data_IF_684854969742
#
_entry.id   IF_684854969742
#
_cell.length_a   1.000
_cell.length_b   1.000
_cell.length_c   1.000
_cell.angle_alpha   90.00
_cell.angle_beta   90.00
_cell.angle_gamma   90.00
#
_symmetry.space_group_name_H-M   'P 1'
#
loop_
_entity.id
_entity.type
_entity.pdbx_description
1 polymer ?
#
# COMPACT_ATOMS: atom_id res chain seq x y z
N UNK A 1 10.42 -27.25 -19.37
CA UNK A 1 8.90 -27.88 -20.28
C UNK A 1 9.37 -29.37 -21.42
N UNK A 2 10.83 -29.65 -21.54
CA UNK A 2 11.17 -30.56 -22.12
C UNK A 2 11.01 -32.07 -20.77
N UNK A 3 11.26 -31.91 -19.46
CA UNK A 3 11.06 -32.81 -18.47
C UNK A 3 9.77 -32.76 -18.30
N UNK A 4 8.48 -32.22 -18.55
CA UNK A 4 6.88 -32.45 -18.51
C UNK A 4 6.43 -33.13 -19.92
N UNK A 5 7.01 -32.38 -21.16
CA UNK A 5 6.99 -32.75 -22.61
C UNK A 5 8.20 -33.31 -23.16
N UNK A 6 8.45 -34.15 -23.11
CA UNK A 6 9.78 -34.64 -23.50
C UNK A 6 10.00 -34.40 -25.27
N UNK A 7 8.59 -34.77 -25.83
CA UNK A 7 8.39 -34.43 -27.85
C UNK A 7 9.37 -33.34 -27.95
N UNK A 8 9.27 -31.90 -26.79
CA UNK A 8 9.75 -30.82 -27.24
C UNK A 8 11.68 -30.73 -27.26
N UNK A 9 12.14 -31.72 -26.55
CA UNK A 9 13.68 -31.79 -26.33
C UNK A 9 14.43 -31.58 -27.34
N UNK A 10 13.76 -32.86 -28.62
CA UNK A 10 14.79 -32.64 -29.66
C UNK A 10 14.49 -31.03 -30.62
N UNK A 11 13.63 -30.64 -30.71
CA UNK A 11 13.17 -29.28 -31.20
C UNK A 11 14.17 -28.06 -29.95
N UNK A 12 13.95 -28.17 -28.91
CA UNK A 12 14.84 -27.09 -28.10
C UNK A 12 16.16 -27.42 -28.48
N UNK A 13 16.84 -28.54 -28.75
CA UNK A 13 18.13 -28.75 -28.67
C UNK A 13 18.37 -28.25 -30.55
N UNK A 14 17.22 -28.70 -31.47
CA UNK A 14 17.70 -28.00 -32.67
C UNK A 14 17.53 -26.42 -32.88
N UNK A 15 16.94 -26.07 -32.05
CA UNK A 15 16.52 -24.73 -32.12
C UNK A 15 18.15 -23.89 -31.13
N UNK A 16 18.98 -24.67 -30.43
CA UNK A 16 19.74 -23.90 -29.77
C UNK A 16 21.05 -24.51 -30.44
N UNK A 17 21.38 -25.18 -30.97
CA UNK A 17 22.41 -25.80 -32.36
C UNK A 17 22.50 -24.96 -33.21
N UNK A 18 20.91 -24.74 -34.36
CA UNK A 18 20.88 -23.55 -35.13
C UNK A 18 21.24 -22.14 -34.74
N UNK A 19 20.98 -21.52 -33.10
CA UNK A 19 21.34 -20.50 -33.15
C UNK A 19 21.41 -20.07 -31.60
N UNK A 20 23.28 -20.67 -31.09
CA UNK A 20 23.86 -21.03 -30.05
C UNK A 20 24.08 -19.79 -29.29
N UNK A 21 23.30 -18.32 -29.80
CA UNK A 21 23.15 -17.38 -28.94
C UNK A 21 21.95 -17.12 -28.22
N UNK A 22 20.85 -18.17 -28.58
CA UNK A 22 19.86 -18.18 -27.85
C UNK A 22 20.22 -18.54 -25.91
N UNK A 23 21.12 -18.85 -25.82
CA UNK A 23 21.77 -19.61 -24.33
C UNK A 23 22.40 -18.11 -23.43
N UNK A 24 23.16 -17.22 -24.79
CA UNK A 24 23.72 -16.10 -24.10
C UNK A 24 23.37 -15.23 -23.67
N UNK A 25 23.19 -14.20 -22.22
CA UNK A 25 22.35 -13.76 -22.28
C UNK A 25 22.80 -12.46 -22.47
N UNK A 26 24.42 -12.19 -22.07
CA UNK A 26 25.22 -11.01 -21.98
C UNK A 26 25.81 -10.43 -23.70
N UNK A 27 25.75 -11.11 -24.60
CA UNK A 27 26.19 -10.85 -25.88
C UNK A 27 25.46 -11.04 -27.03
N UNK A 28 23.77 -11.88 -26.95
CA UNK A 28 23.26 -11.93 -27.56
C UNK A 28 22.31 -10.34 -28.47
N UNK A 29 22.03 -10.90 -29.69
CA UNK A 29 21.18 -9.51 -30.55
C UNK A 29 19.65 -9.94 -30.15
N UNK A 30 19.25 -11.36 -29.26
CA UNK A 30 18.12 -11.98 -28.77
C UNK A 30 17.11 -11.28 -27.85
N UNK A 31 16.03 -10.52 -27.77
CA UNK A 31 15.81 -10.06 -26.84
C UNK A 31 14.32 -11.08 -25.99
N UNK A 32 14.15 -11.03 -25.40
CA UNK A 32 13.42 -11.90 -24.16
C UNK A 32 12.37 -12.79 -24.37
N UNK A 33 11.67 -12.54 -25.97
CA UNK A 33 10.63 -12.43 -26.25
C UNK A 33 10.93 -13.19 -27.47
N UNK A 34 11.15 -13.24 -28.13
CA UNK A 34 12.59 -14.20 -28.90
C UNK A 34 12.91 -15.04 -28.55
N UNK A 35 13.73 -15.26 -27.36
CA UNK A 35 13.74 -16.43 -26.81
C UNK A 35 12.74 -17.36 -25.80
N UNK A 36 11.60 -16.76 -25.76
CA UNK A 36 10.90 -17.48 -25.26
C UNK A 36 9.84 -17.94 -26.72
N UNK A 37 9.64 -17.28 -27.48
CA UNK A 37 9.10 -17.83 -28.80
C UNK A 37 9.36 -18.95 -29.42
N UNK A 38 11.45 -18.87 -29.83
CA UNK A 38 12.04 -20.15 -30.26
C UNK A 38 12.28 -21.17 -29.25
N UNK A 39 12.01 -21.08 -27.65
CA UNK A 39 12.82 -21.95 -27.19
C UNK A 39 11.48 -23.31 -26.23
N UNK A 40 10.43 -22.16 -26.54
CA UNK A 40 8.73 -22.38 -25.29
C UNK A 40 7.83 -22.50 -26.26
N UNK A 41 7.20 -21.13 -26.83
CA UNK A 41 6.41 -21.43 -28.21
C UNK A 41 6.34 -22.07 -29.39
N UNK A 42 6.88 -22.02 -30.10
CA UNK A 42 7.59 -23.03 -31.19
C UNK A 42 7.68 -24.40 -30.99
N UNK A 43 8.14 -24.58 -30.34
CA UNK A 43 8.06 -26.66 -30.15
C UNK A 43 7.03 -27.28 -29.38
N UNK A 44 6.35 -26.07 -28.55
CA UNK A 44 5.13 -26.73 -28.34
C UNK A 44 3.91 -26.55 -29.21
N UNK A 45 4.01 -25.79 -29.86
CA UNK A 45 3.05 -25.56 -30.94
C UNK A 45 3.29 -26.93 -32.37
N UNK A 46 4.87 -27.34 -32.37
CA UNK A 46 5.15 -28.46 -32.78
C UNK A 46 4.78 -29.61 -32.68
N UNK A 47 4.65 -29.93 -31.07
CA UNK A 47 4.41 -30.98 -30.82
C UNK A 47 2.72 -30.91 -30.79
N UNK A 48 2.07 -30.24 -30.48
CA UNK A 48 0.66 -29.76 -30.36
C UNK A 48 0.26 -30.06 -31.32
N UNK A 49 0.81 -29.41 -32.74
CA UNK A 49 0.11 -30.08 -33.97
C UNK A 49 0.46 -31.62 -34.24
N UNK A 50 1.27 -32.53 -34.38
CA UNK A 50 1.75 -33.38 -34.19
C UNK A 50 0.69 -34.53 -33.06
N UNK A 51 0.32 -34.01 -32.44
CA UNK A 51 -0.35 -34.49 -31.20
C UNK A 51 -2.02 -34.59 -31.63
N UNK A 52 -2.38 -33.19 -32.17
CA UNK A 52 -3.74 -33.42 -32.58
C UNK A 52 -4.03 -34.74 -33.46
N UNK A 53 -3.11 -34.97 -33.85
CA UNK A 53 -3.88 -36.27 -34.86
C UNK A 53 -3.80 -37.73 -33.70
N UNK A 54 -3.66 -37.25 -32.09
CA UNK A 54 -3.63 -38.54 -31.26
C UNK A 54 -4.73 -37.98 -30.50
N UNK A 55 -6.16 -38.42 -30.18
CA UNK A 55 -7.03 -37.71 -29.27
C UNK A 55 -6.64 -37.42 -27.17
N UNK A 56 -5.50 -38.20 -26.98
CA UNK A 56 -4.92 -37.98 -26.00
C UNK A 56 -4.60 -36.53 -25.66
N UNK A 57 -4.05 -35.80 -26.24
CA UNK A 57 -2.83 -34.79 -25.70
C UNK A 57 -3.90 -33.46 -25.65
N UNK A 58 -5.19 -33.38 -26.53
CA UNK A 58 -5.74 -32.31 -26.31
C UNK A 58 -6.90 -32.67 -25.05
N UNK A 59 -6.71 -33.37 -24.21
CA UNK A 59 -7.68 -33.81 -23.34
C UNK A 59 -7.87 -32.87 -21.67
N UNK A 60 -6.16 -32.48 -21.78
CA UNK A 60 -6.74 -31.07 -20.84
C UNK A 60 -5.16 -30.23 -21.33
N UNK A 61 -5.44 -28.74 -21.01
CA UNK A 61 -4.39 -27.75 -21.12
C UNK A 61 -3.26 -27.86 -20.16
N UNK A 62 -2.28 -27.89 -21.31
CA UNK A 62 -0.69 -27.48 -20.19
C UNK A 62 -0.67 -26.14 -19.79
N UNK A 63 -0.28 -26.03 -18.31
CA UNK A 63 -0.27 -24.83 -17.82
C UNK A 63 1.39 -24.47 -17.83
N UNK A 64 1.91 -23.32 -17.91
CA UNK A 64 2.86 -22.78 -17.47
C UNK A 64 2.74 -21.85 -15.90
N UNK A 65 3.50 -21.87 -15.23
CA UNK A 65 3.38 -20.74 -14.01
C UNK A 65 4.90 -19.89 -14.34
N UNK A 66 4.65 -18.94 -13.93
CA UNK A 66 5.44 -17.79 -13.75
C UNK A 66 5.63 -17.08 -12.29
N UNK A 67 6.02 -17.58 -11.73
CA UNK A 67 6.60 -16.87 -10.24
C UNK A 67 7.02 -15.77 -9.69
N UNK A 68 6.71 -14.56 -9.70
CA UNK A 68 7.16 -12.94 -9.27
C UNK A 68 7.70 -12.24 -10.49
N UNK A 69 7.26 -12.11 -11.59
CA UNK A 69 7.87 -11.56 -12.81
C UNK A 69 8.12 -10.69 -12.68
N UNK A 70 7.52 -9.66 -11.51
CA UNK A 70 8.38 -8.46 -11.30
C UNK A 70 9.69 -8.09 -10.99
N UNK A 71 10.34 -9.57 -10.39
CA UNK A 71 12.06 -9.60 -10.10
C UNK A 71 13.00 -9.96 -11.13
N UNK A 72 12.01 -9.60 -11.98
CA UNK A 72 13.26 -9.61 -13.37
C UNK A 72 13.76 -8.08 -13.87
N UNK A 73 14.90 -7.73 -13.38
CA UNK A 73 15.40 -6.64 -14.02
C UNK A 73 15.51 -6.36 -15.17
N UNK A 74 15.28 -6.64 -15.98
CA UNK A 74 14.92 -6.04 -17.54
C UNK A 74 13.47 -5.60 -17.76
N UNK A 75 13.39 -4.66 -17.23
CA UNK A 75 11.88 -4.11 -17.47
C UNK A 75 11.12 -4.17 -19.08
N UNK A 76 11.98 -3.85 -19.99
CA UNK A 76 11.91 -3.89 -21.32
C UNK A 76 11.62 -5.09 -21.90
N UNK A 77 12.49 -5.96 -21.68
CA UNK A 77 12.25 -7.86 -22.17
C UNK A 77 10.71 -8.62 -20.93
N UNK A 78 10.90 -7.73 -19.74
CA UNK A 78 9.18 -8.57 -19.49
C UNK A 78 8.17 -7.59 -19.98
N UNK A 79 8.02 -6.64 -20.29
CA UNK A 79 7.36 -5.76 -21.61
C UNK A 79 7.16 -6.92 -22.77
N UNK A 80 8.73 -7.38 -23.58
CA UNK A 80 8.50 -8.16 -24.85
C UNK A 80 7.94 -9.56 -24.20
N UNK A 81 8.53 -10.25 -23.26
CA UNK A 81 7.46 -11.55 -22.70
C UNK A 81 6.07 -11.52 -22.99
N UNK A 82 5.15 -10.27 -22.29
CA UNK A 82 3.95 -10.01 -22.52
C UNK A 82 3.38 -9.88 -23.54
N UNK A 83 4.25 -9.09 -23.81
CA UNK A 83 3.39 -8.81 -25.77
C UNK A 83 3.93 -9.97 -26.84
N UNK A 84 4.47 -10.72 -26.39
CA UNK A 84 4.70 -12.01 -27.39
C UNK A 84 4.21 -13.10 -27.31
N UNK A 85 3.85 -13.29 -25.40
CA UNK A 85 2.70 -14.16 -24.88
C UNK A 85 1.35 -14.29 -25.45
N UNK A 86 0.80 -12.46 -25.82
CA UNK A 86 -0.31 -12.36 -26.07
C UNK A 86 -0.32 -12.03 -27.59
N UNK A 87 0.70 -12.31 -28.42
CA UNK A 87 0.64 -12.21 -29.94
C UNK A 87 0.46 -13.90 -30.19
N UNK A 88 1.00 -14.97 -29.32
CA UNK A 88 1.61 -16.03 -29.38
C UNK A 88 -0.44 -16.77 -29.24
N UNK A 89 -0.76 -16.30 -28.14
CA UNK A 89 -2.69 -17.02 -27.86
C UNK A 89 -3.37 -16.16 -28.87
N UNK A 90 -3.49 -15.13 -29.52
CA UNK A 90 -3.79 -14.11 -30.57
C UNK A 90 -3.84 -15.21 -31.85
N UNK A 91 -2.35 -15.86 -32.05
CA UNK A 91 -2.10 -15.91 -33.15
C UNK A 91 -2.91 -17.38 -33.45
N UNK A 92 -2.76 -18.12 -32.35
CA UNK A 92 -2.98 -19.78 -31.94
C UNK A 92 -4.11 -20.06 -31.20
N UNK A 93 -5.38 -19.35 -31.03
CA UNK A 93 -6.64 -19.70 -29.94
C UNK A 93 -7.27 -20.68 -29.31
N UNK A 94 -6.75 -22.05 -30.20
CA UNK A 94 -6.78 -23.59 -29.46
C UNK A 94 -5.88 -23.65 -29.55
N UNK A 95 -4.80 -23.47 -29.19
CA UNK A 95 -3.74 -23.78 -28.69
C UNK A 95 -4.00 -24.99 -27.41
N UNK A 96 -3.50 -25.95 -26.41
CA UNK A 96 -4.03 -26.93 -25.55
C UNK A 96 -2.59 -25.93 -24.65
N UNK A 97 -2.67 -24.57 -24.27
CA UNK A 97 -1.52 -23.91 -23.38
C UNK A 97 -2.42 -22.97 -22.52
N UNK A 98 -1.96 -22.92 -21.52
CA UNK A 98 -2.28 -21.42 -20.39
C UNK A 98 -1.31 -21.19 -19.32
N UNK A 99 -1.01 -19.79 -19.10
CA UNK A 99 0.09 -19.40 -18.58
C UNK A 99 -0.69 -18.74 -17.37
N UNK A 100 -0.26 -18.55 -16.11
CA UNK A 100 -0.59 -18.07 -14.85
C UNK A 100 0.70 -17.24 -14.75
N UNK A 101 0.34 -15.93 -13.91
CA UNK A 101 1.68 -15.30 -13.93
C UNK A 101 1.13 -14.96 -12.35
N UNK A 102 2.01 -15.04 -11.56
CA UNK A 102 1.95 -14.20 -10.21
C UNK A 102 2.81 -12.90 -10.12
N UNK A 103 2.67 -11.96 -10.08
CA UNK A 103 3.78 -10.47 -9.65
C UNK A 103 3.24 -9.62 -8.97
N UNK A 104 4.26 -8.53 -8.61
CA UNK A 104 3.35 -7.18 -7.79
C UNK A 104 3.02 -6.36 -9.26
N UNK A 105 2.31 -5.46 -8.74
CA UNK A 105 1.74 -4.34 -9.40
C UNK A 105 2.80 -3.26 -10.09
N UNK A 106 3.92 -3.75 -10.78
CA UNK A 106 4.53 -2.66 -11.54
C UNK A 106 3.75 -2.17 -12.12
N UNK A 107 3.98 -0.52 -12.75
CA UNK A 107 3.35 0.18 -13.67
C UNK A 107 3.84 -0.84 -14.91
N UNK A 108 4.56 -1.32 -15.84
CA UNK A 108 5.13 -1.56 -16.79
C UNK A 108 4.64 -3.04 -17.14
N UNK A 109 4.37 -3.49 -16.13
CA UNK A 109 3.53 -5.30 -15.98
C UNK A 109 1.96 -4.20 -16.45
N UNK A 110 1.49 -3.92 -15.75
CA UNK A 110 0.14 -3.47 -16.02
C UNK A 110 -0.26 -2.60 -16.93
N UNK A 111 0.25 -1.83 -17.22
CA UNK A 111 0.05 -1.07 -19.05
C UNK A 111 0.37 -2.23 -19.86
N UNK A 112 1.16 -3.10 -19.95
CA UNK A 112 1.10 -4.32 -20.47
C UNK A 112 -0.02 -5.28 -20.81
N UNK A 113 -0.82 -5.23 -19.49
CA UNK A 113 -1.57 -6.82 -19.38
C UNK A 113 -3.17 -5.78 -19.55
N UNK A 114 -3.20 -4.78 -19.15
CA UNK A 114 -4.74 -4.14 -19.52
C UNK A 114 -5.12 -3.58 -20.54
N UNK A 115 -4.00 -3.22 -21.48
CA UNK A 115 -4.73 -2.26 -22.91
C UNK A 115 -4.95 -3.65 -23.96
N UNK A 116 -4.39 -5.01 -23.60
CA UNK A 116 -4.63 -5.99 -25.00
C UNK A 116 -5.62 -7.06 -25.02
N UNK A 117 -6.65 -7.27 -23.79
CA UNK A 117 -7.35 -7.96 -23.85
C UNK A 117 -7.30 -9.50 -23.66
N UNK A 118 -7.98 -10.27 -23.75
CA UNK A 118 -7.63 -11.90 -23.09
C UNK A 118 -6.59 -12.26 -21.82
N UNK A 119 -6.54 -11.55 -21.20
CA UNK A 119 -5.79 -11.45 -19.93
C UNK A 119 -6.73 -11.42 -18.79
N UNK A 120 -7.36 -12.29 -17.92
CA UNK A 120 -7.98 -12.34 -16.56
C UNK A 120 -7.25 -12.13 -15.60
N UNK A 121 -6.79 -10.43 -15.07
CA UNK A 121 -6.42 -10.21 -13.70
C UNK A 121 -6.95 -10.30 -12.37
N UNK A 122 -6.58 -10.52 -11.69
CA UNK A 122 -6.69 -10.84 -10.59
C UNK A 122 -6.35 -10.21 -9.44
N UNK A 123 -6.80 -9.05 -8.63
CA UNK A 123 -6.00 -8.79 -7.74
C UNK A 123 -6.28 -9.47 -6.36
N UNK A 124 -4.97 -9.90 -5.91
CA UNK A 124 -5.32 -10.33 -4.85
C UNK A 124 -4.87 -9.52 -3.13
N UNK A 125 -3.95 -8.46 -3.05
CA UNK A 125 -4.38 -7.73 -2.41
C UNK A 125 -5.58 -7.46 -1.37
N UNK A 126 -6.51 -7.84 -1.46
CA UNK A 126 -7.91 -7.75 -0.91
C UNK A 126 -8.51 -9.16 -1.01
N UNK A 127 -7.29 -10.54 -1.03
CA UNK A 127 -7.66 -12.00 -0.47
C UNK A 127 -6.91 -12.20 0.40
N UNK A 128 -6.38 -11.38 1.30
CA UNK A 128 -5.60 -11.80 2.45
C UNK A 128 -6.28 -11.38 3.60
N UNK A 129 -7.35 -11.76 4.07
CA UNK A 129 -8.42 -11.02 5.36
C UNK A 129 -7.76 -11.43 6.24
N UNK A 130 -8.71 -10.81 7.53
CA UNK A 130 -8.09 -11.32 8.75
C UNK A 130 -8.80 -12.62 9.28
N UNK A 131 -9.63 -13.25 8.37
CA UNK A 131 -10.32 -15.07 8.81
C UNK A 131 -8.91 -15.75 8.19
N UNK A 132 -8.49 -15.37 7.28
CA UNK A 132 -7.23 -16.44 6.78
C UNK A 132 -5.81 -16.27 7.72
N UNK A 133 -5.86 -14.71 8.41
CA UNK A 133 -4.81 -15.31 8.85
C UNK A 133 -5.28 -15.79 10.57
N UNK A 134 -6.77 -15.44 11.26
CA UNK A 134 -6.92 -16.18 12.07
C UNK A 134 -7.00 -18.24 12.16
N UNK A 135 -7.69 -18.34 10.51
CA UNK A 135 -7.51 -19.98 10.51
C UNK A 135 -5.71 -20.27 10.36
N UNK A 136 -4.54 -19.45 9.63
CA UNK A 136 -3.60 -19.81 9.54
C UNK A 136 -2.85 -20.08 10.97
N UNK A 137 -3.36 -19.47 11.50
CA UNK A 137 -2.92 -18.70 13.30
C UNK A 137 -3.94 -20.61 13.85
N UNK A 138 -4.70 -20.65 14.14
CA UNK A 138 -5.78 -21.74 14.58
C UNK A 138 -5.01 -23.10 14.30
N UNK A 139 -4.76 -23.14 12.61
CA UNK A 139 -3.73 -24.77 12.26
C UNK A 139 -2.52 -24.76 13.32
N UNK A 140 -1.35 -23.67 12.58
CA UNK A 140 -0.11 -23.29 13.57
C UNK A 140 -0.36 -23.64 14.89
N UNK A 141 -0.83 -23.03 15.74
CA UNK A 141 -0.96 -23.19 17.06
C UNK A 141 -1.56 -25.02 17.18
N UNK A 142 -2.51 -25.14 16.89
CA UNK A 142 -2.72 -26.67 16.89
C UNK A 142 -2.20 -27.70 16.50
N UNK A 143 -1.62 -27.23 15.72
CA UNK A 143 -0.35 -28.36 15.08
C UNK A 143 0.88 -28.58 16.39
N UNK A 144 1.08 -27.25 16.81
CA UNK A 144 2.24 -27.15 17.91
C UNK A 144 1.47 -27.91 19.20
N UNK A 145 0.38 -27.59 19.51
CA UNK A 145 -0.01 -28.18 20.70
C UNK A 145 0.02 -29.93 20.54
N UNK A 146 -0.45 -30.18 18.78
CA UNK A 146 -0.44 -31.48 19.03
C UNK A 146 1.31 -32.36 18.92
N UNK A 147 1.88 -31.52 18.78
CA UNK A 147 3.77 -31.98 18.11
C UNK A 147 4.48 -31.68 19.55
N UNK A 148 3.62 -30.55 20.31
CA UNK A 148 5.37 -30.06 21.43
C UNK A 148 4.76 -30.99 22.48
N UNK A 149 5.26 -31.11 23.52
CA UNK A 149 4.92 -31.87 24.87
C UNK A 149 4.98 -30.63 25.98
N UNK A 150 6.03 -29.60 25.60
CA UNK A 150 5.75 -28.52 26.68
C UNK A 150 4.84 -28.04 26.43
N UNK A 151 4.01 -27.32 25.20
CA UNK A 151 3.01 -26.88 24.94
C UNK A 151 1.93 -27.33 25.24
N UNK A 152 1.90 -28.99 25.34
CA UNK A 152 0.52 -29.65 25.72
C UNK A 152 0.63 -29.43 26.92
N UNK A 153 1.75 -29.88 28.17
CA UNK A 153 2.00 -29.77 29.82
C UNK A 153 1.45 -28.50 30.02
N UNK A 154 1.45 -27.17 29.66
CA UNK A 154 1.20 -25.76 29.36
C UNK A 154 -0.43 -26.24 29.62
N UNK A 155 -0.83 -26.03 28.17
CA UNK A 155 -2.66 -26.15 28.10
C UNK A 155 -2.90 -27.21 29.28
N UNK A 156 -2.64 -27.79 29.47
CA UNK A 156 -2.98 -28.54 30.65
C UNK A 156 -3.56 -28.09 32.05
N UNK A 157 -2.36 -27.53 32.33
CA UNK A 157 -2.21 -26.81 33.14
C UNK A 157 -2.75 -25.29 33.39
N UNK A 158 -3.28 -24.43 32.49
CA UNK A 158 -3.31 -22.87 32.02
C UNK A 158 -4.94 -22.96 31.37
N UNK A 159 -5.05 -24.09 31.09
CA UNK A 159 -6.23 -23.70 29.59
C UNK A 159 -5.26 -23.32 28.36
N UNK A 160 -6.47 -22.94 27.16
CA UNK A 160 -6.24 -22.92 26.03
C UNK A 160 -4.63 -21.68 25.79
N UNK A 161 -4.01 -22.15 24.85
CA UNK A 161 -2.88 -21.26 24.68
C UNK A 161 -2.10 -21.46 22.93
N UNK A 162 -2.46 -20.12 22.51
CA UNK A 162 -2.56 -18.94 23.10
C UNK A 162 -3.72 -18.35 23.87
N UNK A 163 -4.00 -17.33 24.77
CA UNK A 163 -5.00 -16.79 24.86
C UNK A 163 -6.25 -16.39 24.21
N UNK A 164 -7.15 -16.47 23.65
CA UNK A 164 -8.08 -15.65 23.19
C UNK A 164 -7.82 -14.09 23.22
N UNK A 165 -7.02 -13.69 23.96
CA UNK A 165 -6.90 -12.14 23.87
C UNK A 165 -5.33 -11.96 23.22
N UNK A 166 -4.44 -12.81 23.55
CA UNK A 166 -2.98 -12.83 23.26
C UNK A 166 -3.12 -13.07 21.62
N UNK A 167 -4.11 -14.49 20.92
CA UNK A 167 -4.54 -15.00 19.76
C UNK A 167 -4.83 -13.52 19.12
N UNK A 168 -5.88 -12.47 19.55
CA UNK A 168 -6.32 -11.91 18.58
C UNK A 168 -5.76 -10.53 18.63
N UNK A 169 -4.38 -10.17 19.55
CA UNK A 169 -3.24 -9.26 19.79
C UNK A 169 -2.55 -9.44 18.53
N UNK A 170 -2.27 -10.91 17.90
CA UNK A 170 -1.23 -11.09 17.48
C UNK A 170 -1.94 -11.42 15.77
N UNK A 171 -3.16 -11.28 15.64
CA UNK A 171 -4.16 -11.56 14.49
C UNK A 171 -3.97 -10.31 14.32
N UNK A 172 -4.01 -9.14 15.32
CA UNK A 172 -4.20 -7.74 14.86
C UNK A 172 -2.67 -6.96 14.03
N UNK A 173 -1.38 -7.89 15.04
CA UNK A 173 -0.40 -7.44 15.27
C UNK A 173 0.37 -8.07 13.69
N UNK A 174 -0.20 -9.20 13.23
CA UNK A 174 0.27 -9.77 11.85
C UNK A 174 -0.77 -9.22 10.67
N UNK A 175 -1.39 -8.30 10.71
CA UNK A 175 -1.96 -7.03 9.76
C UNK A 175 -2.21 -7.82 8.58
N UNK A 176 -2.22 -9.23 8.19
CA UNK A 176 -2.73 -9.73 6.61
C UNK A 176 -1.09 -10.10 6.08
N UNK A 177 -0.17 -9.61 6.91
CA UNK A 177 1.40 -10.37 6.61
C UNK A 177 1.08 -11.41 6.48
N UNK A 178 1.70 -12.66 5.87
CA UNK A 178 2.15 -14.14 6.17
C UNK A 178 3.61 -14.45 5.85
N UNK A 179 4.27 -13.01 5.46
CA UNK A 179 5.64 -13.31 5.74
C UNK A 179 6.09 -12.96 7.20
N UNK A 180 5.52 -12.13 7.93
CA UNK A 180 5.36 -11.59 9.16
C UNK A 180 5.18 -12.41 9.76
N UNK A 181 3.98 -12.98 9.52
CA UNK A 181 3.48 -14.21 10.29
C UNK A 181 4.18 -15.46 10.37
N UNK A 182 5.26 -15.68 9.41
CA UNK A 182 6.44 -16.89 9.17
C UNK A 182 7.29 -16.56 10.28
N UNK A 183 7.39 -15.35 10.11
CA UNK A 183 8.46 -14.72 11.16
C UNK A 183 8.50 -15.22 12.64
N UNK A 184 7.34 -14.27 13.08
CA UNK A 184 6.74 -14.56 14.58
C UNK A 184 6.95 -15.57 14.79
N UNK A 185 5.99 -17.08 14.03
CA UNK A 185 5.85 -17.87 14.24
C UNK A 185 7.30 -18.62 14.56
N UNK A 186 8.08 -18.47 13.35
CA UNK A 186 9.41 -18.76 13.83
C UNK A 186 10.25 -18.27 15.10
N UNK A 187 10.11 -17.39 15.40
CA UNK A 187 10.50 -17.27 16.96
C UNK A 187 10.29 -17.52 17.86
N UNK A 188 8.67 -17.47 17.72
CA UNK A 188 8.01 -18.30 19.20
C UNK A 188 8.60 -19.77 19.29
N UNK A 189 8.77 -20.74 17.91
CA UNK A 189 8.54 -21.92 18.35
C UNK A 189 9.81 -22.90 18.03
N UNK A 190 10.70 -21.61 17.33
CA UNK A 190 12.36 -22.00 16.98
C UNK A 190 13.30 -21.63 17.95
N UNK A 191 14.14 -22.01 18.79
CA UNK A 191 14.90 -22.06 19.71
C UNK A 191 16.35 -21.23 18.75
N UNK A 192 16.67 -20.06 19.55
CA UNK A 192 17.90 -19.30 18.87
C UNK A 192 19.22 -19.62 19.54
N UNK A 193 19.82 -20.83 18.61
CA UNK A 193 20.58 -21.35 18.99
C UNK A 193 21.18 -22.10 20.31
N UNK A 194 22.60 -22.17 20.78
CA UNK A 194 23.12 -23.34 21.99
C UNK A 194 23.19 -22.18 23.09
N UNK A 195 22.06 -22.25 23.89
CA UNK A 195 21.74 -21.86 25.17
C UNK A 195 20.36 -21.03 25.24
N UNK A 196 19.58 -20.76 24.43
CA UNK A 196 18.39 -20.58 24.56
C UNK A 196 17.65 -21.24 25.44
N UNK A 197 16.89 -21.35 26.68
CA UNK A 197 16.19 -22.08 27.44
C UNK A 197 14.63 -22.13 27.47
N UNK A 198 14.68 -20.38 26.69
CA UNK A 198 12.79 -20.55 26.62
C UNK A 198 12.16 -20.76 25.83
N UNK A 199 10.88 -21.15 26.57
CA UNK A 199 9.57 -21.76 25.71
C UNK A 199 9.20 -20.89 24.98
N UNK A 200 7.93 -21.00 24.19
CA UNK A 200 7.19 -20.65 23.24
C UNK A 200 6.43 -19.55 24.26
N UNK A 201 6.11 -20.22 25.48
CA UNK A 201 5.05 -19.55 26.27
C UNK A 201 6.14 -17.49 26.85
N UNK A 202 7.13 -17.69 26.38
CA UNK A 202 8.18 -16.69 27.20
C UNK A 202 8.53 -15.84 26.10
N UNK A 203 8.03 -16.54 24.78
CA UNK A 203 8.55 -15.98 23.70
C UNK A 203 7.31 -15.16 22.78
N UNK A 204 6.12 -15.37 23.20
CA UNK A 204 4.81 -15.19 22.83
C UNK A 204 4.79 -13.45 23.18
N UNK A 205 4.50 -13.31 24.36
CA UNK A 205 4.69 -11.69 24.99
C UNK A 205 5.88 -10.95 24.00
N UNK A 206 6.86 -11.34 24.03
CA UNK A 206 8.06 -10.67 23.39
C UNK A 206 7.60 -10.98 21.99
N UNK A 207 7.09 -11.67 21.09
CA UNK A 207 6.78 -11.78 19.61
C UNK A 207 5.16 -10.96 19.29
N UNK A 208 4.63 -10.42 20.37
CA UNK A 208 3.63 -8.91 20.29
C UNK A 208 4.42 -7.54 19.95
N UNK A 209 5.30 -7.80 20.59
CA UNK A 209 5.93 -6.47 20.91
C UNK A 209 7.37 -6.20 19.57
N UNK A 210 7.55 -7.41 18.72
CA UNK A 210 8.25 -7.55 17.56
C UNK A 210 7.81 -6.31 16.91
N UNK A 211 8.74 -5.09 16.04
CA UNK A 211 8.47 -5.06 14.89
C UNK A 211 9.13 -6.51 14.01
N UNK A 212 8.19 -6.05 12.51
CA UNK A 212 8.26 -7.00 11.19
C UNK A 212 9.75 -6.95 11.08
N UNK A 213 10.74 -6.71 11.41
CA UNK A 213 12.12 -6.54 11.09
C UNK A 213 12.39 -5.67 9.25
N UNK A 214 10.90 -4.95 9.37
CA UNK A 214 11.14 -4.36 7.67
C UNK A 214 11.36 -3.03 7.73
N UNK A 215 12.52 -2.56 8.56
CA UNK A 215 12.90 -1.00 9.42
C UNK A 215 13.93 -0.63 8.09
N UNK A 216 14.71 -1.93 7.75
CA UNK A 216 15.71 -2.06 6.34
C UNK A 216 15.28 -1.86 5.28
N UNK A 217 14.59 -3.10 5.32
CA UNK A 217 13.76 -2.85 3.31
C UNK A 217 13.20 -1.47 3.22
N UNK A 218 12.34 -0.94 4.17
CA UNK A 218 11.43 0.44 4.32
C UNK A 218 12.59 1.45 3.81
N UNK A 219 13.51 1.65 4.69
CA UNK A 219 14.68 2.76 4.58
C UNK A 219 15.24 2.30 3.13
N UNK A 220 15.49 1.37 2.51
CA UNK A 220 16.15 1.35 1.32
C UNK A 220 15.05 1.33 -0.01
N UNK A 221 13.72 1.58 0.36
CA UNK A 221 12.99 1.60 -0.54
C UNK A 221 12.62 3.30 -0.31
N UNK A 222 13.05 3.58 1.02
CA UNK A 222 12.63 5.58 1.01
C UNK A 222 13.44 5.86 0.40
N UNK A 223 14.83 5.35 0.55
CA UNK A 223 16.27 5.83 0.01
C UNK A 223 15.70 6.21 -1.49
N UNK A 224 15.42 5.45 -2.12
CA UNK A 224 14.81 5.66 -3.85
C UNK A 224 14.68 6.71 -4.28
N UNK A 225 13.60 6.97 -3.32
CA UNK A 225 12.33 8.12 -3.80
C UNK A 225 12.66 9.04 -3.29
N UNK A 226 13.81 9.16 -2.49
CA UNK A 226 13.79 10.90 -1.21
C UNK A 226 13.99 11.63 -2.07
N UNK A 227 14.86 11.66 -3.32
CA UNK A 227 15.31 13.02 -4.25
C UNK A 227 14.51 13.60 -5.12
N UNK A 228 12.76 12.95 -5.03
CA UNK A 228 11.44 12.85 -5.84
C UNK A 228 11.28 14.30 -5.24
N UNK A 229 10.38 15.20 -6.31
CA UNK A 229 10.32 16.29 -5.93
C UNK A 229 8.50 16.05 -5.16
N UNK A 230 8.31 16.54 -4.53
CA UNK A 230 7.56 16.19 -3.14
C UNK A 230 7.06 15.08 -2.47
N UNK A 231 8.13 14.15 -2.79
CA UNK A 231 8.64 12.99 -1.82
C UNK A 231 8.20 13.48 0.10
N UNK A 232 8.86 14.30 0.62
CA UNK A 232 8.59 14.37 1.90
C UNK A 232 6.77 14.56 2.18
N UNK A 233 6.42 15.23 1.15
CA UNK A 233 5.31 15.81 1.33
C UNK A 233 3.76 14.66 1.14
N UNK A 234 4.04 13.55 0.29
CA UNK A 234 3.43 12.57 0.11
C UNK A 234 3.28 11.67 1.46
N UNK A 235 4.93 11.30 1.23
CA UNK A 235 4.86 10.13 2.42
C UNK A 235 4.12 10.39 3.63
N UNK A 236 4.71 12.02 4.27
CA UNK A 236 4.06 12.58 5.13
C UNK A 236 2.51 12.85 5.53
N UNK A 237 2.04 13.48 4.27
CA UNK A 237 0.36 13.36 4.22
C UNK A 237 0.11 11.43 4.49
N UNK A 238 0.04 10.32 3.52
CA UNK A 238 0.03 9.43 3.50
C UNK A 238 0.09 8.14 5.37
N UNK A 239 1.29 9.23 5.67
CA UNK A 239 1.32 8.30 7.25
C UNK A 239 0.44 9.10 7.93
N UNK A 240 -0.35 10.06 7.81
CA UNK A 240 -0.81 10.79 9.22
C UNK A 240 -2.06 11.03 8.81
N UNK A 241 -2.50 10.60 7.31
CA UNK A 241 -4.27 10.06 7.46
C UNK A 241 -5.08 9.48 8.25
N UNK A 242 -6.09 9.90 8.80
CA UNK A 242 -7.02 9.03 9.37
C UNK A 242 -7.52 8.20 8.90
N UNK A 243 -8.02 8.27 7.56
CA UNK A 243 -8.38 7.59 6.68
C UNK A 243 -7.63 7.50 5.12
N UNK A 244 -7.52 6.66 4.72
CA UNK A 244 -6.27 6.23 3.07
C UNK A 244 -7.71 7.07 2.55
N UNK A 245 -6.96 7.86 1.58
CA UNK A 245 -7.54 8.33 0.51
C UNK A 245 -7.17 8.42 -1.28
N UNK A 246 -7.49 8.33 -2.11
CA UNK A 246 -7.27 8.20 -3.32
C UNK A 246 -6.13 9.48 -3.90
N UNK A 247 -5.65 8.41 -4.84
CA UNK A 247 -4.16 9.44 -5.88
C UNK A 247 -4.97 11.09 -5.68
N UNK A 248 -5.96 10.74 -6.74
CA UNK A 248 -6.65 12.33 -6.68
C UNK A 248 -6.93 13.17 -5.96
N UNK A 249 -7.34 12.72 -4.76
CA UNK A 249 -7.31 13.21 -3.44
C UNK A 249 -6.46 13.68 -2.62
N UNK A 250 -5.12 12.85 -2.60
CA UNK A 250 -3.97 13.34 -2.02
C UNK A 250 -3.34 14.46 -2.79
N UNK A 251 -3.22 14.67 -4.27
CA UNK A 251 -2.89 15.76 -5.11
C UNK A 251 -3.97 16.93 -4.65
N UNK A 252 -5.34 16.68 -4.78
CA UNK A 252 -6.30 18.05 -4.27
C UNK A 252 -5.88 18.77 -2.91
N UNK A 253 -5.65 17.93 -1.75
CA UNK A 253 -4.96 17.98 -0.35
C UNK A 253 -3.52 18.97 -0.42
N UNK A 254 -2.50 18.74 -1.60
CA UNK A 254 -1.44 18.94 -1.74
C UNK A 254 -0.76 20.09 -2.18
N UNK A 255 -2.40 20.80 -3.24
CA UNK A 255 -2.43 21.26 -4.30
C UNK A 255 -1.68 21.12 -5.72
N UNK A 256 -1.05 20.35 -5.84
CA UNK A 256 -0.28 19.63 -6.99
C UNK A 256 -0.98 18.68 -7.94
N UNK A 257 0.07 18.33 -9.05
CA UNK A 257 -0.66 17.09 -10.02
C UNK A 257 -0.77 15.92 -9.67
N UNK A 258 -2.05 15.26 -9.99
CA UNK A 258 -2.18 13.52 -9.81
C UNK A 258 -0.63 13.24 -10.28
N UNK A 259 0.11 13.29 -11.33
CA UNK A 259 1.08 12.10 -11.75
C UNK A 259 2.10 13.00 -10.99
N UNK A 260 2.34 13.57 -10.30
CA UNK A 260 3.73 14.01 -9.31
C UNK A 260 3.59 12.96 -7.88
N UNK A 261 2.15 13.11 -7.39
CA UNK A 261 1.58 11.57 -6.82
C UNK A 261 2.32 10.54 -7.20
N UNK A 262 1.78 10.11 -8.26
CA UNK A 262 1.71 8.92 -8.50
C UNK A 262 3.79 8.52 -8.80
N UNK A 263 3.96 9.99 -9.20
CA UNK A 263 5.70 9.29 -9.58
C UNK A 263 6.45 8.97 -8.24
N UNK A 264 5.94 9.55 -6.88
CA UNK A 264 6.69 9.16 -6.02
C UNK A 264 6.40 7.85 -5.92
N UNK A 265 4.90 7.80 -6.03
CA UNK A 265 4.15 5.99 -4.90
C UNK A 265 4.66 4.68 -6.28
N UNK A 266 4.98 5.30 -7.40
CA UNK A 266 5.57 4.27 -8.27
C UNK A 266 7.11 3.93 -7.46
N UNK A 267 7.87 4.54 -7.38
CA UNK A 267 8.72 4.27 -6.46
C UNK A 267 8.74 3.41 -4.44
N UNK A 268 7.52 3.54 -4.74
CA UNK A 268 6.96 2.77 -2.98
C UNK A 268 6.51 1.93 -3.36
N UNK A 269 6.37 1.55 -4.62
CA UNK A 269 5.33 0.06 -4.92
C UNK A 269 5.65 -1.81 -4.07
N UNK A 270 6.51 -1.19 -3.49
CA UNK A 270 6.74 -2.50 -2.85
C UNK A 270 6.27 -2.43 -1.29
N UNK A 271 6.08 -1.45 -0.93
CA UNK A 271 5.61 -1.01 0.52
C UNK A 271 4.28 -0.62 0.67
N UNK A 272 3.80 0.68 -0.25
CA UNK A 272 2.82 1.13 -0.81
C UNK A 272 1.84 0.74 -1.87
N UNK A 273 0.43 0.03 -1.76
CA UNK A 273 -0.10 -0.56 -2.13
C UNK A 273 -1.08 0.87 -3.26
N UNK A 274 -0.90 0.85 -4.60
CA UNK A 274 -0.73 1.76 -5.65
C UNK A 274 -2.18 1.39 -6.26
N UNK A 275 -3.18 1.83 -6.09
CA UNK A 275 -4.77 1.62 -6.99
C UNK A 275 -4.65 1.83 -8.56
N UNK A 276 -5.06 0.91 -9.40
CA UNK A 276 -4.68 1.26 -10.86
C UNK A 276 -6.33 1.89 -10.81
N UNK A 277 -6.89 2.30 -10.07
CA UNK A 277 -8.26 3.56 -10.61
C UNK A 277 -8.15 4.63 -9.78
N UNK A 278 -8.72 5.60 -9.97
CA UNK A 278 -8.51 6.96 -9.24
C UNK A 278 -9.58 7.28 -8.15
N UNK A 279 -10.53 6.08 -7.55
CA UNK A 279 -11.57 6.34 -6.74
C UNK A 279 -10.86 4.82 -5.51
N UNK A 280 -10.02 4.05 -5.56
CA UNK A 280 -9.75 3.52 -4.74
C UNK A 280 -8.37 3.82 -4.01
N UNK A 281 -8.25 3.92 -2.58
CA UNK A 281 -7.62 4.53 -1.96
C UNK A 281 -6.25 4.09 -2.15
N UNK A 282 -5.15 4.92 -1.75
CA UNK A 282 -3.46 4.54 -1.31
C UNK A 282 -3.96 3.85 -0.02
N UNK A 283 -3.15 2.34 -0.37
CA UNK A 283 -2.94 1.72 1.42
C UNK A 283 -1.32 1.18 1.65
N UNK A 284 -1.40 1.01 2.97
CA UNK A 284 -0.03 0.67 3.20
C UNK A 284 0.10 -0.91 3.04
N UNK A 285 1.09 -1.45 2.51
CA UNK A 285 1.28 -3.14 2.39
C UNK A 285 1.13 -3.77 4.17
N UNK A 286 1.54 -3.04 4.84
CA UNK A 286 1.63 -3.23 6.13
C UNK A 286 1.45 -2.13 7.24
N UNK A 287 0.76 -2.38 8.28
CA UNK A 287 0.32 -0.98 9.19
C UNK A 287 1.56 -0.49 9.98
N UNK A 288 3.34 -1.67 10.34
CA UNK A 288 4.12 -1.01 10.68
C UNK A 288 4.88 -0.83 9.96
N UNK A 289 4.84 0.38 9.10
CA UNK A 289 5.30 0.96 8.21
C UNK A 289 4.70 2.58 8.61
N UNK A 290 3.61 2.59 8.84
CA UNK A 290 2.92 3.71 10.12
C UNK A 290 3.93 3.80 11.00
N UNK A 291 4.11 3.00 11.78
CA UNK A 291 4.95 3.10 13.25
C UNK A 291 6.44 3.17 13.00
N UNK A 292 6.68 3.04 11.54
CA UNK A 292 8.06 3.02 11.66
C UNK A 292 8.26 4.64 10.84
N UNK A 293 7.43 5.03 10.33
CA UNK A 293 7.51 6.57 10.34
C UNK A 293 6.93 7.82 11.10
N UNK A 294 6.50 7.12 12.10
CA UNK A 294 6.13 7.69 13.29
C UNK A 294 7.01 7.86 14.18
N UNK A 295 8.51 7.10 13.91
CA UNK A 295 9.10 6.71 15.58
C UNK A 295 10.38 6.88 14.98
N UNK A 296 10.99 8.13 15.06
CA UNK A 296 12.22 8.57 14.77
C UNK A 296 13.38 7.75 14.81
N UNK A 297 13.91 6.87 16.31
CA UNK A 297 14.42 5.74 16.39
C UNK A 297 14.41 4.94 15.47
N UNK A 298 13.53 4.56 14.57
CA UNK A 298 13.50 3.74 13.71
C UNK A 298 13.99 4.12 12.17
N UNK A 299 13.09 5.71 11.55
CA UNK A 299 13.31 5.91 10.32
C UNK A 299 13.77 7.24 10.54
N UNK A 300 15.02 7.29 11.23
CA UNK A 300 15.86 8.48 11.22
C UNK A 300 15.43 9.74 10.41
N UNK A 301 16.09 9.81 9.19
CA UNK A 301 16.03 10.73 7.87
C UNK A 301 14.39 10.54 7.51
N UNK A 302 14.09 9.50 7.44
CA UNK A 302 12.88 9.23 6.68
C UNK A 302 11.36 9.63 7.84
N UNK A 303 11.69 9.79 9.12
CA UNK A 303 10.80 10.29 10.40
C UNK A 303 9.81 11.64 9.86
N UNK A 304 8.43 11.17 10.22
CA UNK A 304 7.29 12.20 9.95
C UNK A 304 6.86 12.64 11.27
N UNK A 305 7.72 13.98 11.20
CA UNK A 305 7.09 14.43 12.45
C UNK A 305 5.71 14.76 12.62
N UNK A 306 4.97 14.98 14.03
CA UNK A 306 3.82 15.25 14.54
C UNK A 306 3.36 17.13 13.88
N UNK A 307 4.34 17.62 13.39
CA UNK A 307 4.23 18.56 13.08
C UNK A 307 3.43 19.03 11.86
N UNK A 308 3.80 17.79 10.92
CA UNK A 308 2.51 17.98 9.53
C UNK A 308 1.47 17.50 9.74
N UNK A 309 0.74 17.63 10.87
CA UNK A 309 -0.27 17.63 11.05
C UNK A 309 -0.93 19.78 11.51
N UNK A 310 -0.33 19.67 11.84
CA UNK A 310 -0.39 21.44 11.36
C UNK A 310 -0.66 21.90 10.22
N UNK A 311 0.42 21.42 9.15
CA UNK A 311 0.75 21.68 7.44
C UNK A 311 -0.56 21.24 7.23
N UNK A 312 -1.46 19.87 7.34
CA UNK A 312 -2.62 19.18 7.09
C UNK A 312 -3.49 20.11 7.25
N UNK A 313 -3.61 20.70 8.48
CA UNK A 313 -5.13 21.31 8.61
C UNK A 313 -5.39 22.63 7.92
N UNK A 314 -4.34 23.46 7.38
CA UNK A 314 -4.05 24.35 6.46
C UNK A 314 -4.49 23.95 5.11
N UNK A 315 -3.55 22.50 4.78
CA UNK A 315 -4.29 21.62 3.50
C UNK A 315 -5.63 21.53 3.38
N UNK A 316 -6.00 21.27 4.28
CA UNK A 316 -7.32 21.08 4.59
C UNK A 316 -8.22 22.36 4.57
N UNK A 317 -8.05 23.21 5.22
CA UNK A 317 -9.15 24.35 5.30
C UNK A 317 -8.96 25.13 3.80
N UNK A 318 -7.73 24.96 3.29
CA UNK A 318 -7.91 25.38 1.70
C UNK A 318 -8.62 24.84 0.81
N UNK A 319 -8.63 23.39 0.48
CA UNK A 319 -9.73 22.38 0.08
C UNK A 319 -10.75 23.03 0.43
N UNK A 320 -11.21 22.76 1.71
CA UNK A 320 -12.76 23.39 2.10
C UNK A 320 -13.21 24.34 1.46
N UNK A 321 -12.18 25.90 1.52
CA UNK A 321 -12.89 26.84 0.90
C UNK A 321 -12.68 27.21 -0.32
N UNK A 322 -11.62 26.15 -1.39
CA UNK A 322 -11.78 26.22 -2.23
C UNK A 322 -13.17 25.42 -3.26
N UNK A 323 -13.84 24.69 -2.65
CA UNK A 323 -14.59 24.27 -2.31
C UNK A 323 -16.10 24.88 -2.53
N UNK A 324 -16.36 25.81 -1.21
CA UNK A 324 -17.55 26.99 -1.06
C UNK A 324 -17.47 27.66 -1.82
N UNK A 325 -16.18 28.61 -2.32
CA UNK A 325 -16.49 29.39 -3.47
C UNK A 325 -16.73 28.64 -4.82
N UNK A 326 -16.56 27.44 -5.03
CA UNK A 326 -17.46 26.83 -6.50
C UNK A 326 -18.83 27.61 -6.22
N UNK A 327 -19.33 27.19 -4.90
CA UNK A 327 -20.65 26.73 -4.43
C UNK A 327 -21.52 27.67 -3.13
N UNK A 328 -21.06 28.93 -3.40
CA UNK A 328 -21.17 29.84 -2.47
C UNK A 328 -23.10 30.23 -1.29
N UNK A 329 -24.05 29.28 -1.96
CA UNK A 329 -25.39 29.65 -1.40
C UNK A 329 -25.83 28.10 -0.89
N UNK A 330 -24.89 27.19 -0.67
CA UNK A 330 -24.68 25.84 -0.19
C UNK A 330 -24.06 25.25 1.06
N UNK A 331 -25.35 25.02 1.75
CA UNK A 331 -24.35 24.40 3.38
C UNK A 331 -23.91 23.16 3.09
N UNK A 332 -22.02 23.60 3.22
CA UNK A 332 -21.53 22.37 2.66
C UNK A 332 -21.65 21.14 3.42
N UNK A 333 -21.61 21.39 4.88
CA UNK A 333 -22.30 20.19 6.21
C UNK A 333 -23.37 19.82 5.54
N UNK A 334 -24.18 20.17 4.71
CA UNK A 334 -25.99 19.33 3.85
C UNK A 334 -25.69 19.14 3.33
N UNK A 335 -24.74 19.35 2.14
CA UNK A 335 -24.76 18.57 1.16
C UNK A 335 -24.60 16.99 1.24
N UNK A 336 -25.79 16.38 0.65
CA UNK A 336 -25.26 14.81 0.58
C UNK A 336 -24.08 14.21 -0.23
N UNK A 337 -23.35 13.44 0.33
CA UNK A 337 -22.38 13.05 -0.12
C UNK A 337 -21.56 12.95 -1.38
N UNK A 338 -22.51 13.33 -2.04
CA UNK A 338 -22.50 12.87 -3.86
C UNK A 338 -21.75 13.94 -4.90
N UNK A 339 -21.96 15.05 -4.41
CA UNK A 339 -21.24 16.60 -4.86
C UNK A 339 -19.57 16.92 -4.76
N UNK A 340 -19.40 16.48 -3.60
CA UNK A 340 -18.28 16.69 -3.61
C UNK A 340 -17.04 15.47 -3.57
N UNK A 341 -15.63 16.43 -3.85
CA UNK A 341 -14.34 15.17 -4.06
C UNK A 341 -14.27 14.76 -2.26
N UNK A 342 -13.64 13.62 -2.86
CA UNK A 342 -13.06 12.68 -1.83
C UNK A 342 -12.43 13.70 -0.40
N UNK A 343 -11.26 14.67 -1.24
CA UNK A 343 -10.81 15.40 -0.03
C UNK A 343 -11.11 16.44 0.78
N UNK A 344 -12.45 17.02 0.19
CA UNK A 344 -13.38 18.07 0.81
C UNK A 344 -14.09 17.28 1.89
N UNK A 345 -14.50 16.56 1.53
CA UNK A 345 -15.32 15.26 2.36
C UNK A 345 -14.18 14.59 3.86
N UNK A 346 -13.18 14.38 3.51
CA UNK A 346 -11.67 14.22 4.08
C UNK A 346 -11.38 15.10 5.30
N UNK A 347 -11.35 16.84 4.74
CA UNK A 347 -11.05 17.64 5.20
C UNK A 347 -12.21 18.34 6.20
N UNK A 348 -13.59 17.94 5.82
CA UNK A 348 -14.66 18.39 6.74
C UNK A 348 -14.59 17.42 8.14
N UNK A 349 -14.10 16.42 8.06
CA UNK A 349 -14.49 15.28 8.81
C UNK A 349 -13.16 14.99 9.92
N UNK A 350 -11.85 15.69 9.24
CA UNK A 350 -10.73 15.30 9.99
C UNK A 350 -9.86 16.32 10.09
N UNK A 351 -10.31 17.52 9.56
CA UNK A 351 -9.17 18.70 9.27
C UNK A 351 -9.45 19.33 10.56
N UNK A 352 -10.25 19.14 11.30
CA UNK A 352 -10.33 20.07 13.02
C UNK A 352 -10.11 18.54 13.96
N UNK A 353 -11.15 17.47 13.70
CA UNK A 353 -11.15 16.74 14.82
C UNK A 353 -10.07 15.63 14.54
N UNK A 354 -9.30 15.56 13.89
CA UNK A 354 -8.33 14.90 13.68
C UNK A 354 -6.48 15.94 13.62
N UNK A 355 -6.49 16.42 12.65
CA UNK A 355 -5.21 17.33 12.27
C UNK A 355 -4.74 18.16 13.19
N UNK A 356 -6.17 19.26 14.05
CA UNK A 356 -5.55 20.09 14.58
C UNK A 356 -5.37 19.37 15.98
N UNK A 357 -5.95 18.72 16.36
CA UNK A 357 -6.08 18.00 17.77
C UNK A 357 -4.35 17.44 17.89
N UNK A 358 -4.08 16.72 16.70
CA UNK A 358 -2.41 16.73 16.93
C UNK A 358 -1.70 17.56 16.79
N UNK A 359 -1.93 18.72 15.75
CA UNK A 359 -1.17 19.65 15.25
C UNK A 359 -0.78 21.00 16.11
N UNK A 360 -1.75 21.03 16.89
CA UNK A 360 -1.91 22.69 17.68
C UNK A 360 -0.73 22.70 18.09
N UNK A 361 -0.20 22.30 19.14
CA UNK A 361 1.44 22.44 19.87
C UNK A 361 2.61 22.44 19.26
N UNK A 362 2.07 22.22 17.64
CA UNK A 362 3.40 22.47 16.67
C UNK A 362 3.43 23.34 15.10
N UNK A 363 2.02 24.52 15.46
CA UNK A 363 1.55 25.41 14.72
C UNK A 363 2.92 26.55 15.05
N UNK A 364 4.12 27.24 14.16
CA UNK A 364 4.64 28.57 14.15
C UNK A 364 3.34 29.77 13.88
N UNK A 365 3.94 30.69 14.87
CA UNK A 365 3.34 31.89 14.53
C UNK A 365 3.15 32.54 12.95
N UNK A 366 3.61 32.06 12.06
CA UNK A 366 3.49 32.33 10.74
C UNK A 366 2.47 30.98 10.28
N UNK A 367 2.23 30.16 10.84
CA UNK A 367 1.45 29.49 10.16
C UNK A 367 -0.05 29.30 10.79
N UNK A 368 -0.17 29.53 12.13
CA UNK A 368 -1.10 30.20 12.78
C UNK A 368 -1.70 32.09 12.23
N UNK A 369 -1.06 32.55 11.84
CA UNK A 369 -1.15 34.08 10.84
C UNK A 369 -2.14 33.35 9.72
N UNK A 370 -1.37 32.48 8.87
CA UNK A 370 -1.93 32.00 7.60
C UNK A 370 -2.91 31.21 8.08
N UNK A 371 -2.92 30.65 8.81
CA UNK A 371 -4.78 29.57 9.34
C UNK A 371 -5.86 30.70 9.74
N UNK A 372 -5.34 31.88 10.62
CA UNK A 372 -6.07 32.77 11.14
C UNK A 372 -6.74 33.35 9.42
N UNK A 373 -5.88 33.93 8.76
CA UNK A 373 -6.71 34.32 7.35
C UNK A 373 -7.42 33.63 6.44
N UNK A 374 -7.18 32.14 6.66
CA UNK A 374 -7.84 31.30 5.90
C UNK A 374 -9.33 30.94 6.43
N UNK A 375 -9.14 30.88 7.69
CA UNK A 375 -10.84 31.15 8.78
C UNK A 375 -11.19 32.56 8.47
N UNK A 376 -10.98 33.60 8.67
CA UNK A 376 -11.57 34.95 8.02
C UNK A 376 -12.17 34.69 6.67
N UNK A 377 -11.28 33.94 5.40
CA UNK A 377 -11.95 34.08 4.12
C UNK A 377 -13.08 33.36 4.34
N UNK A 378 -13.38 31.86 5.12
CA UNK A 378 -14.11 31.09 5.36
C UNK A 378 -15.58 31.62 5.89
N UNK A 379 -15.43 32.90 6.63
CA UNK A 379 -16.57 33.67 7.49
C UNK A 379 -17.31 33.97 5.83
N UNK A 380 -16.35 34.32 5.20
CA UNK A 380 -17.04 35.48 3.81
C UNK A 380 -18.07 34.51 3.48
N UNK A 381 -17.80 33.22 3.17
CA UNK A 381 -18.51 32.31 2.42
C UNK A 381 -19.30 31.34 3.35
N UNK A 382 -19.58 31.30 4.21
CA UNK A 382 -20.01 29.92 5.11
C UNK A 382 -21.60 30.24 5.36
N UNK A 383 -22.80 29.43 5.33
CA UNK A 383 -23.89 29.57 5.50
C UNK A 383 -24.55 30.41 6.45
N UNK A 384 -25.79 31.03 7.19
CA UNK A 384 -25.98 31.31 8.68
C UNK A 384 -25.35 30.27 9.55
N UNK A 385 -25.98 28.68 9.49
CA UNK A 385 -25.66 27.33 9.77
C UNK A 385 -24.92 27.08 10.51
N UNK A 386 -23.57 27.32 9.78
CA UNK A 386 -22.17 27.17 9.99
C UNK A 386 -21.36 28.53 10.62
N UNK A 387 -22.26 29.64 10.59
CA UNK A 387 -21.09 30.72 11.47
C UNK A 387 -20.90 30.64 12.42
N UNK A 388 -21.93 30.00 13.26
CA UNK A 388 -21.33 30.11 14.95
C UNK A 388 -20.21 28.92 15.41
N UNK A 389 -20.08 28.33 14.46
CA UNK A 389 -19.01 26.93 14.82
C UNK A 389 -17.70 27.64 13.69
N UNK A 390 -17.52 28.03 12.57
CA UNK A 390 -16.84 29.10 12.05
C UNK A 390 -15.90 30.42 12.85
N UNK A 391 -16.78 30.87 13.45
CA UNK A 391 -16.62 31.75 14.48
C UNK A 391 -15.51 31.37 16.10
N UNK A 392 -16.12 29.74 16.54
CA UNK A 392 -15.69 29.75 17.55
C UNK A 392 -14.01 29.03 16.43
N UNK A 393 -13.85 28.49 15.41
CA UNK A 393 -12.77 28.25 15.35
C UNK A 393 -12.00 29.24 14.61
N UNK A 394 -12.06 30.76 14.54
CA UNK A 394 -11.59 31.47 14.36
C UNK A 394 -10.70 32.28 15.57
N UNK A 395 -11.80 32.13 17.47
CA UNK A 395 -11.53 32.28 18.26
C UNK A 395 -10.29 31.40 18.83
N UNK A 396 -10.67 29.75 18.35
CA UNK A 396 -9.71 29.18 18.68
C UNK A 396 -8.59 29.47 18.32
N UNK A 397 -8.15 29.45 16.99
CA UNK A 397 -6.43 30.13 16.35
C UNK A 397 -6.27 31.47 16.88
N UNK A 398 -7.02 32.53 17.33
CA UNK A 398 -6.52 33.90 17.81
C UNK A 398 -5.89 33.13 19.36
N UNK A 399 -6.55 31.92 20.44
CA UNK A 399 -6.24 31.90 21.76
C UNK A 399 -5.11 31.54 21.14
N UNK A 400 -5.06 30.15 20.80
CA UNK A 400 -3.09 29.94 20.14
C UNK A 400 -2.26 30.82 19.81
N UNK A 401 -2.49 31.86 19.52
CA UNK A 401 -1.69 33.16 18.14
C UNK A 401 -1.32 33.95 19.62
N UNK A 402 -2.23 33.99 20.89
CA UNK A 402 -1.72 34.55 21.62
C UNK A 402 -0.59 34.19 22.75
N UNK A 403 -0.73 32.87 22.98
CA UNK A 403 0.39 32.05 23.26
C UNK A 403 1.62 32.07 22.94
N UNK A 404 1.65 32.79 21.75
CA UNK A 404 3.32 33.84 21.22
C UNK A 404 3.30 35.26 21.26
N UNK A 405 2.39 35.95 20.59
CA UNK A 405 2.87 37.08 20.75
C UNK A 405 2.25 37.63 21.68
N UNK A 406 1.60 37.01 22.67
CA UNK A 406 1.21 37.78 23.92
C UNK A 406 0.30 39.37 24.00
N UNK A 407 -0.05 39.46 22.61
CA UNK A 407 -0.94 40.80 22.75
C UNK A 407 -2.07 40.87 22.88
N UNK A 408 -2.40 41.82 23.15
CA UNK A 408 -4.34 42.23 24.38
C UNK A 408 -4.77 42.66 22.82
N UNK A 409 -4.17 42.88 21.93
CA UNK A 409 -5.80 43.13 21.09
C UNK A 409 -6.27 41.72 20.32
N UNK A 410 -4.75 40.48 20.55
CA UNK A 410 -5.55 39.11 19.75
C UNK A 410 -6.25 38.77 20.72
N UNK A 411 -6.23 38.81 21.89
CA UNK A 411 -6.90 38.45 23.00
C UNK A 411 -8.55 38.72 23.04
N UNK A 412 -8.16 40.31 22.87
CA UNK A 412 -9.53 41.18 23.18
C UNK A 412 -10.15 40.56 21.64
N UNK A 413 -9.75 40.21 20.77
CA UNK A 413 -10.55 40.01 19.59
C UNK A 413 -11.42 38.65 20.05
N UNK A 414 -10.76 37.56 20.07
CA UNK A 414 -10.92 36.35 20.33
C UNK A 414 -12.23 36.45 21.67
N UNK A 415 -12.39 36.92 22.68
CA UNK A 415 -13.17 37.38 23.38
C UNK A 415 -14.27 37.91 23.34
N UNK A 416 -14.32 39.19 22.05
CA UNK A 416 -15.69 39.28 21.20
C UNK A 416 -16.09 38.88 20.46
N UNK A 417 -15.38 37.87 19.33
CA UNK A 417 -16.13 37.01 18.64
C UNK A 417 -16.59 35.46 19.74
N UNK A 418 -16.29 35.17 20.86
CA UNK A 418 -16.34 34.49 21.77
C UNK A 418 -18.23 35.19 22.27
N UNK A 419 -17.70 36.29 22.59
CA UNK A 419 -19.12 36.91 23.00
C UNK A 419 -20.44 37.46 21.90
N UNK A 420 -20.16 37.55 20.80
CA UNK A 420 -20.95 37.16 19.48
C UNK A 420 -21.73 35.58 19.72
N UNK A 421 -20.99 34.49 20.01
CA UNK A 421 -21.00 33.10 19.99
C UNK A 421 -22.22 33.13 21.02
N UNK A 422 -22.27 33.38 22.54
CA UNK A 422 -22.64 33.51 23.47
C UNK A 422 -24.20 34.16 23.77
N UNK A 423 -24.59 34.83 23.05
CA UNK A 423 -25.66 35.94 22.62
C UNK A 423 -26.19 35.00 21.46
#
# INVERSE_FOLDING_TARGET
MATYLPETAPLIEAAVKAEPQLLRAAESSFSLGARLQRLVYEPFKAVAARASLTRSFLSNPYLIIIDGLDECDDKEGVQEVIDTTLRFFKQNPSVPLRIYISSRVEQHIHSALASKGGVRLKDLANHCSRDDIETFMRNVFGAQAKANPVIRAYISQHGPWPSPSDAKKLVDHIGGSFIFASTLFKFIFTTAGQGDRSTPMDRLPLALNISPGLDVLYSQVFARAEDLPHFTNVISVITLLASPLPVSAIAELLDIQAYEVVHVLLELQAIIQVPGTDHTPVTLCHSSLRDFLTTEGRSGRFFVPPSFHARLVIDCLSCELKARRKMPTVNVLKLEFVTQTVAVQYSLIYGHSTHWYHGEPFFTATELGRLLQLRREVLEVVTFHEMAESINLVAIVLHSLFGYDRSKATIEEAISLHRQFTL
#
